data_IF_965075001245
#
_entry.id   IF_965075001245
#
_cell.length_a   1.000
_cell.length_b   1.000
_cell.length_c   1.000
_cell.angle_alpha   90.00
_cell.angle_beta   90.00
_cell.angle_gamma   90.00
#
_symmetry.space_group_name_H-M   'P 1'
#
loop_
_entity.id
_entity.type
_entity.pdbx_description
1 polymer ?
#
# COMPACT_ATOMS: atom_id res chain seq x y z
N UNK A 1 -14.32 25.60 49.57
CA UNK A 1 -13.19 26.10 48.17
C UNK A 1 -13.24 24.78 47.24
N UNK A 2 -13.93 24.02 46.60
CA UNK A 2 -13.65 23.02 46.20
C UNK A 2 -12.73 22.65 45.07
N UNK A 3 -12.13 21.43 44.30
CA UNK A 3 -11.51 21.38 43.61
C UNK A 3 -12.18 22.16 42.36
N UNK A 4 -11.13 22.64 41.67
CA UNK A 4 -12.24 22.91 39.84
C UNK A 4 -12.58 21.40 39.40
N UNK A 5 -13.64 21.72 38.94
CA UNK A 5 -14.39 20.22 38.14
C UNK A 5 -13.38 19.73 37.45
N UNK A 6 -14.11 18.39 36.72
CA UNK A 6 -13.83 18.50 35.13
C UNK A 6 -14.94 18.69 34.59
N UNK A 7 -14.72 19.41 33.47
CA UNK A 7 -16.03 19.89 32.40
C UNK A 7 -16.23 18.53 31.83
N UNK A 8 -17.47 18.45 31.58
CA UNK A 8 -18.65 17.27 31.10
C UNK A 8 -19.29 18.37 29.27
N UNK A 9 -19.49 17.31 29.09
CA UNK A 9 -20.64 17.49 27.49
C UNK A 9 -22.49 17.77 27.99
N UNK A 10 -22.52 18.52 29.07
CA UNK A 10 -23.93 19.25 29.35
C UNK A 10 -24.35 20.43 29.27
N UNK A 11 -23.43 21.38 28.99
CA UNK A 11 -23.53 22.82 28.67
C UNK A 11 -23.71 23.12 30.07
N UNK A 12 -23.47 23.18 30.74
CA UNK A 12 -22.79 23.67 32.33
C UNK A 12 -21.21 23.90 32.81
N UNK A 13 -21.00 24.81 32.49
CA UNK A 13 -19.86 25.42 33.77
C UNK A 13 -19.53 24.63 34.95
N UNK A 14 -18.41 23.30 34.91
CA UNK A 14 -18.69 22.71 35.75
C UNK A 14 -17.50 23.05 36.78
N UNK A 15 -16.37 23.80 36.81
CA UNK A 15 -15.34 24.27 37.23
C UNK A 15 -15.09 25.54 37.46
N UNK A 16 -16.42 26.35 36.50
CA UNK A 16 -16.73 27.93 37.22
C UNK A 16 -15.98 28.66 36.81
N UNK A 17 -15.10 28.70 35.69
CA UNK A 17 -14.12 29.90 34.83
C UNK A 17 -14.71 30.41 34.10
N UNK A 18 -15.61 30.34 33.85
CA UNK A 18 -16.46 31.11 32.74
C UNK A 18 -16.75 30.97 31.57
N UNK A 19 -16.39 29.68 31.12
CA UNK A 19 -16.62 28.87 30.20
C UNK A 19 -17.16 27.82 29.91
N UNK A 20 -18.33 27.21 29.13
CA UNK A 20 -18.72 25.89 28.96
C UNK A 20 -18.42 25.12 28.20
N UNK A 21 -17.95 23.85 29.01
CA UNK A 21 -18.07 23.01 28.55
C UNK A 21 -16.29 22.94 27.65
N UNK A 22 -15.61 23.53 28.11
CA UNK A 22 -14.29 24.04 27.14
C UNK A 22 -13.14 22.40 28.18
N UNK A 23 -12.18 22.12 26.67
CA UNK A 23 -11.55 20.90 26.92
C UNK A 23 -11.86 19.65 27.42
N UNK A 24 -13.25 19.66 27.10
CA UNK A 24 -13.96 17.88 26.71
C UNK A 24 -14.89 18.12 25.93
N UNK A 25 -14.63 17.01 24.89
CA UNK A 25 -15.77 16.50 23.63
C UNK A 25 -14.33 15.94 23.40
N UNK A 26 -15.10 15.40 21.52
CA UNK A 26 -13.85 14.68 20.64
C UNK A 26 -13.08 16.01 20.23
N UNK A 27 -12.20 15.63 19.89
CA UNK A 27 -11.41 16.05 18.72
C UNK A 27 -11.87 16.14 17.36
N UNK A 28 -12.40 16.63 17.08
CA UNK A 28 -12.78 16.85 15.22
C UNK A 28 -12.33 18.16 13.99
N UNK A 29 -11.72 17.68 12.80
CA UNK A 29 -10.61 18.39 11.82
C UNK A 29 -11.79 19.01 10.70
N UNK A 30 -11.11 20.15 10.61
CA UNK A 30 -11.63 21.05 9.45
C UNK A 30 -11.93 19.88 8.26
N UNK A 31 -12.75 20.14 7.52
CA UNK A 31 -13.24 19.37 6.12
C UNK A 31 -13.31 21.06 5.27
N UNK A 32 -12.31 21.17 4.30
CA UNK A 32 -12.47 22.81 3.92
C UNK A 32 -13.08 22.24 2.27
N UNK A 33 -12.54 21.36 1.64
CA UNK A 33 -12.85 20.85 0.06
C UNK A 33 -13.60 19.88 0.19
N UNK A 34 -14.02 19.15 1.20
CA UNK A 34 -15.36 18.03 1.58
C UNK A 34 -15.38 17.11 0.57
N UNK A 35 -13.87 16.52 0.82
CA UNK A 35 -13.60 14.96 0.02
C UNK A 35 -13.96 14.12 1.25
N UNK A 36 -14.11 14.39 2.61
CA UNK A 36 -14.35 13.40 3.51
C UNK A 36 -13.23 13.32 4.67
N UNK A 37 -12.46 13.66 4.63
CA UNK A 37 -11.17 13.83 5.18
C UNK A 37 -10.94 15.31 5.97
N UNK A 38 -10.65 15.47 7.23
CA UNK A 38 -10.26 16.64 7.44
C UNK A 38 -8.53 17.01 7.95
N UNK A 39 -8.25 18.21 8.04
CA UNK A 39 -6.73 18.35 8.00
C UNK A 39 -6.54 18.28 9.20
N UNK A 40 -5.35 17.88 9.83
CA UNK A 40 -4.82 17.50 10.70
C UNK A 40 -3.90 18.37 11.56
N UNK A 41 -3.86 19.72 10.80
CA UNK A 41 -3.17 20.94 11.54
C UNK A 41 -4.34 21.86 11.84
N UNK A 42 -5.98 21.84 11.05
CA UNK A 42 -6.77 22.67 11.66
C UNK A 42 -8.33 21.85 12.31
N UNK A 43 -8.07 21.99 14.05
CA UNK A 43 -8.87 21.10 15.02
C UNK A 43 -9.42 21.95 15.91
N UNK A 44 -10.72 21.65 16.70
CA UNK A 44 -10.98 21.93 17.52
C UNK A 44 -11.64 20.93 18.55
N UNK A 45 -11.88 21.08 19.98
CA UNK A 45 -12.37 20.02 20.66
C UNK A 45 -14.27 20.69 20.27
N UNK A 46 -15.10 19.40 20.59
CA UNK A 46 -16.57 19.96 20.72
C UNK A 46 -17.29 18.75 20.70
N UNK A 47 -17.96 18.85 22.05
CA UNK A 47 -19.14 18.10 22.27
C UNK A 47 -19.58 17.49 21.49
N UNK A 48 -20.14 17.93 20.01
CA UNK A 48 -21.05 17.25 19.07
C UNK A 48 -20.28 18.01 17.77
N UNK A 49 -19.93 17.10 16.77
CA UNK A 49 -19.33 17.19 15.99
C UNK A 49 -19.63 18.87 14.79
N UNK A 50 -19.18 19.47 14.51
CA UNK A 50 -20.09 20.89 13.88
C UNK A 50 -20.00 20.89 12.13
N UNK A 51 -21.05 21.34 11.52
CA UNK A 51 -20.33 21.23 9.96
C UNK A 51 -19.56 21.59 9.70
N UNK A 52 -18.89 20.99 8.66
CA UNK A 52 -17.65 21.34 7.96
C UNK A 52 -16.20 20.55 8.97
N UNK A 53 -17.17 19.76 9.71
CA UNK A 53 -15.34 19.37 10.46
C UNK A 53 -15.79 17.87 10.40
N UNK A 54 -14.96 16.86 10.35
CA UNK A 54 -14.99 15.52 10.82
C UNK A 54 -13.95 14.84 11.74
N UNK A 55 -14.38 13.55 11.89
CA UNK A 55 -13.44 13.29 13.40
C UNK A 55 -12.45 12.54 12.37
N UNK A 56 -11.91 12.26 11.23
CA UNK A 56 -11.15 11.67 10.49
C UNK A 56 -9.80 12.86 10.21
N UNK A 57 -8.51 12.60 10.46
CA UNK A 57 -7.73 13.78 10.90
C UNK A 57 -6.46 13.51 9.54
N UNK A 58 -7.00 13.09 8.55
CA UNK A 58 -5.47 12.49 7.45
C UNK A 58 -5.64 12.92 6.21
N UNK A 59 -6.13 14.08 5.92
CA UNK A 59 -5.93 14.90 4.34
C UNK A 59 -4.65 15.89 4.73
N UNK A 60 -3.64 15.63 3.53
CA UNK A 60 -2.64 16.11 3.60
C UNK A 60 -2.65 17.77 2.66
N UNK A 61 -3.57 17.67 2.25
CA UNK A 61 -3.82 19.28 1.64
C UNK A 61 -5.31 19.94 1.29
N UNK A 62 -6.11 20.11 2.63
CA UNK A 62 -7.10 20.60 2.49
C UNK A 62 -7.94 21.86 1.57
N UNK A 63 -7.46 21.92 0.89
CA UNK A 63 -7.68 22.81 -0.58
C UNK A 63 -7.77 22.58 -1.92
N UNK A 64 -7.61 20.56 -1.89
CA UNK A 64 -7.63 20.27 -2.80
C UNK A 64 -8.67 18.61 -2.55
N UNK A 65 -10.05 18.28 -3.21
CA UNK A 65 -11.01 17.39 -2.82
C UNK A 65 -10.00 15.99 -3.70
N UNK A 66 -9.22 15.94 -4.26
CA UNK A 66 -8.76 15.13 -5.32
C UNK A 66 -6.87 14.53 -4.30
N UNK A 67 -6.77 14.79 -3.06
CA UNK A 67 -5.69 14.54 -2.22
C UNK A 67 -5.65 14.34 -0.98
N UNK A 68 -5.92 12.77 -0.97
CA UNK A 68 -6.48 12.36 0.73
C UNK A 68 -6.32 11.05 0.37
N UNK A 69 -6.54 10.24 1.53
CA UNK A 69 -6.28 9.09 2.02
C UNK A 69 -7.16 7.83 0.76
N UNK A 70 -8.02 8.47 0.46
CA UNK A 70 -8.85 7.58 -0.32
C UNK A 70 -8.27 7.98 -1.97
N UNK A 71 -7.50 8.46 -2.64
CA UNK A 71 -7.07 8.95 -3.88
C UNK A 71 -6.69 7.99 -4.49
N UNK A 72 -6.59 7.67 -5.81
CA UNK A 72 -5.66 7.00 -6.23
C UNK A 72 -4.33 7.95 -6.73
N UNK A 73 -2.92 6.97 -6.43
CA UNK A 73 -1.95 7.91 -6.76
C UNK A 73 -2.00 7.79 -8.21
N UNK A 74 -1.71 9.09 -8.51
CA UNK A 74 -1.14 8.97 -10.03
C UNK A 74 0.42 9.22 -9.96
N UNK A 75 0.92 7.89 -10.43
CA UNK A 75 2.35 8.04 -10.54
C UNK A 75 3.14 8.93 -11.54
N UNK A 76 4.57 9.28 -11.05
CA UNK A 76 5.16 10.40 -11.52
C UNK A 76 5.05 11.73 -11.70
N UNK A 77 3.28 12.05 -11.44
CA UNK A 77 3.26 13.57 -11.63
C UNK A 77 3.97 14.41 -10.76
N UNK A 78 3.97 14.04 -9.45
CA UNK A 78 5.40 14.64 -8.78
C UNK A 78 3.99 15.29 -7.45
N UNK A 79 2.81 15.02 -7.56
CA UNK A 79 1.85 14.84 -6.43
C UNK A 79 1.75 14.04 -5.69
N UNK A 80 1.87 14.02 -4.44
CA UNK A 80 1.03 12.99 -3.71
C UNK A 80 -0.25 12.85 -3.65
N UNK A 81 -1.10 11.93 -3.80
CA UNK A 81 -2.18 12.15 -3.87
C UNK A 81 -2.94 11.46 -2.69
N UNK A 82 -2.51 10.68 -2.36
CA UNK A 82 -3.09 9.64 -1.30
C UNK A 82 -2.65 9.34 -0.27
N UNK A 83 -1.90 10.81 0.29
CA UNK A 83 -1.38 11.34 1.44
C UNK A 83 -0.82 9.78 2.86
N UNK A 84 -0.44 9.08 2.11
CA UNK A 84 0.25 8.09 2.45
C UNK A 84 1.93 8.42 2.43
N UNK A 85 2.71 7.66 3.15
CA UNK A 85 4.07 7.58 3.32
C UNK A 85 5.32 7.60 1.96
N UNK A 86 4.23 5.97 1.35
CA UNK A 86 5.09 5.39 0.30
C UNK A 86 4.05 6.06 -1.25
N UNK A 87 4.76 6.28 -2.05
CA UNK A 87 4.00 6.35 -3.42
C UNK A 87 4.63 7.07 -4.73
N UNK A 88 4.81 8.13 -4.07
CA UNK A 88 5.47 9.30 -5.28
C UNK A 88 6.03 8.33 -6.77
N UNK A 89 6.78 7.42 -6.28
CA UNK A 89 8.03 7.03 -7.20
C UNK A 89 7.82 4.96 -7.05
N UNK A 90 6.77 4.72 -6.26
CA UNK A 90 6.13 3.42 -6.10
C UNK A 90 5.18 2.84 -6.16
N UNK A 91 4.80 2.58 -7.44
CA UNK A 91 3.27 2.38 -8.03
C UNK A 91 2.13 1.34 -7.61
N UNK A 92 2.94 0.05 -7.59
CA UNK A 92 2.71 -0.96 -7.12
C UNK A 92 2.59 -1.02 -5.61
N UNK A 93 2.94 -0.27 -4.74
CA UNK A 93 3.68 -0.05 -3.63
C UNK A 93 4.14 -1.40 -2.75
N UNK A 94 4.73 -1.96 -3.19
CA UNK A 94 6.02 -2.81 -3.28
C UNK A 94 6.92 -2.43 -2.17
N UNK A 95 7.59 -1.37 -2.38
CA UNK A 95 8.55 -0.62 -1.42
C UNK A 95 9.75 -0.39 -1.99
N UNK A 96 9.67 -0.72 -3.46
CA UNK A 96 10.40 -0.49 -4.37
C UNK A 96 10.45 0.83 -5.70
N UNK A 97 11.38 1.52 -6.03
CA UNK A 97 10.91 2.51 -6.76
C UNK A 97 11.20 2.58 -8.18
N UNK A 98 10.49 2.13 -9.43
CA UNK A 98 10.36 1.86 -10.74
C UNK A 98 11.45 3.02 -11.58
N UNK A 99 11.48 4.02 -11.50
CA UNK A 99 11.78 5.46 -11.94
C UNK A 99 13.04 5.46 -12.45
N UNK A 100 14.01 4.35 -12.42
CA UNK A 100 15.36 4.25 -12.56
C UNK A 100 15.91 3.84 -11.14
N UNK A 101 14.92 3.51 -10.33
CA UNK A 101 15.47 2.80 -9.18
C UNK A 101 15.54 1.33 -9.46
N UNK A 102 15.26 0.32 -8.73
CA UNK A 102 15.63 -1.04 -8.77
C UNK A 102 14.06 -1.77 -9.19
N UNK A 103 13.12 -1.62 -9.06
CA UNK A 103 12.18 -2.50 -9.60
C UNK A 103 12.31 -1.89 -11.16
N UNK A 104 11.93 -2.79 -12.08
CA UNK A 104 11.96 -2.96 -12.78
C UNK A 104 10.58 -3.05 -14.04
N UNK A 105 9.82 -3.60 -13.11
CA UNK A 105 8.04 -3.83 -13.36
C UNK A 105 7.14 -2.61 -12.02
N UNK A 106 7.57 -1.44 -12.59
CA UNK A 106 7.08 -0.51 -11.26
C UNK A 106 5.03 -0.90 -11.24
N UNK A 107 4.64 -1.57 -12.16
CA UNK A 107 3.32 -1.87 -12.01
C UNK A 107 3.04 -3.07 -11.19
N UNK A 108 3.56 -3.94 -11.04
CA UNK A 108 3.12 -5.37 -10.59
C UNK A 108 4.47 -5.49 -9.65
N UNK A 109 3.95 -5.56 -8.08
CA UNK A 109 4.60 -5.63 -6.72
C UNK A 109 5.08 -7.09 -6.62
N UNK A 110 5.29 -8.14 -8.10
CA UNK A 110 5.13 -9.60 -7.82
C UNK A 110 7.15 -9.29 -8.75
N UNK A 111 7.26 -8.06 -9.15
CA UNK A 111 8.28 -7.83 -10.12
C UNK A 111 9.24 -7.04 -9.20
N UNK A 112 10.42 -7.14 -8.79
CA UNK A 112 11.25 -6.72 -7.69
C UNK A 112 12.27 -6.84 -7.06
N UNK A 113 13.33 -6.45 -6.36
CA UNK A 113 14.56 -7.16 -6.10
C UNK A 113 14.74 -8.20 -4.96
N UNK A 114 13.40 -7.87 -4.12
CA UNK A 114 13.31 -9.11 -3.32
C UNK A 114 12.43 -10.05 -4.25
N UNK A 115 12.08 -9.91 -4.86
CA UNK A 115 10.90 -11.38 -5.79
C UNK A 115 11.82 -12.65 -6.08
N UNK A 116 11.21 -13.41 -5.45
CA UNK A 116 11.72 -15.07 -6.01
C UNK A 116 11.75 -15.37 -7.99
N UNK A 117 12.51 -15.53 -8.45
CA UNK A 117 12.41 -15.68 -10.02
C UNK A 117 11.40 -16.89 -9.89
N UNK A 118 11.00 -17.34 -11.23
CA UNK A 118 9.60 -17.71 -12.07
C UNK A 118 10.16 -17.57 -13.18
N UNK A 119 9.71 -18.64 -13.92
CA UNK A 119 10.02 -19.15 -15.20
C UNK A 119 8.79 -19.17 -16.14
N UNK A 120 8.77 -17.87 -16.39
CA UNK A 120 8.35 -16.81 -17.14
C UNK A 120 8.56 -15.96 -18.19
N UNK A 121 9.40 -15.90 -18.36
CA UNK A 121 10.35 -14.73 -19.20
C UNK A 121 10.77 -13.41 -18.94
N UNK A 122 10.04 -13.43 -17.54
CA UNK A 122 10.09 -11.88 -17.05
C UNK A 122 11.89 -11.86 -16.18
N UNK A 123 12.31 -10.67 -15.99
CA UNK A 123 13.33 -10.60 -15.09
C UNK A 123 12.66 -10.24 -13.52
N UNK A 124 12.47 -11.59 -12.72
CA UNK A 124 11.29 -10.86 -11.74
C UNK A 124 11.78 -10.44 -10.32
N UNK A 125 13.19 -10.83 -9.97
CA UNK A 125 14.21 -10.28 -8.84
C UNK A 125 14.66 -9.13 -9.52
N UNK A 126 14.55 -8.80 -10.74
CA UNK A 126 15.33 -7.34 -10.90
C UNK A 126 16.73 -7.59 -11.07
N UNK A 127 17.54 -8.63 -11.49
CA UNK A 127 18.98 -8.15 -11.03
C UNK A 127 19.83 -8.26 -12.85
N UNK A 128 18.92 -8.61 -13.39
CA UNK A 128 19.53 -7.77 -14.86
C UNK A 128 19.48 -9.03 -15.75
N UNK A 129 19.10 -10.74 -15.13
CA UNK A 129 19.03 -11.89 -15.72
C UNK A 129 17.89 -12.17 -15.41
N UNK A 130 17.61 -12.80 -16.66
CA UNK A 130 16.35 -13.04 -16.91
C UNK A 130 15.97 -14.76 -16.46
N UNK A 131 15.28 -15.72 -15.76
CA UNK A 131 15.09 -16.87 -15.52
C UNK A 131 16.22 -17.95 -14.98
N UNK A 132 17.02 -17.06 -13.91
CA UNK A 132 18.36 -17.18 -13.93
C UNK A 132 17.60 -18.59 -12.61
N UNK A 133 19.08 -18.92 -12.12
CA UNK A 133 19.15 -20.46 -11.67
C UNK A 133 18.65 -21.44 -12.04
N UNK A 134 17.67 -21.55 -12.40
CA UNK A 134 16.28 -22.31 -13.50
C UNK A 134 14.98 -22.44 -12.88
N UNK A 135 14.32 -21.55 -12.59
CA UNK A 135 13.37 -21.19 -11.56
C UNK A 135 12.42 -22.49 -11.34
N UNK A 136 11.00 -23.07 -10.70
CA UNK A 136 10.26 -23.19 -10.93
C UNK A 136 10.64 -24.86 -11.42
N UNK A 137 11.90 -25.31 -11.49
CA UNK A 137 12.58 -26.26 -12.28
C UNK A 137 13.02 -27.99 -11.28
N UNK A 138 12.93 -28.91 -11.83
CA UNK A 138 13.36 -29.92 -10.75
C UNK A 138 12.03 -31.27 -10.44
N UNK A 139 11.22 -30.43 -10.62
CA UNK A 139 9.64 -31.30 -10.46
C UNK A 139 10.06 -32.45 -11.05
N UNK A 140 9.38 -33.54 -11.13
CA UNK A 140 9.47 -34.91 -11.65
C UNK A 140 7.91 -34.78 -13.08
N UNK A 141 8.13 -35.00 -14.04
CA UNK A 141 7.47 -34.27 -15.37
C UNK A 141 7.42 -35.86 -16.56
N UNK A 142 6.17 -36.44 -17.04
CA UNK A 142 5.84 -37.28 -17.57
C UNK A 142 6.43 -36.80 -19.00
N UNK A 143 7.64 -37.74 -19.45
CA UNK A 143 8.01 -37.65 -20.94
C UNK A 143 7.04 -38.87 -21.87
N UNK A 144 5.77 -38.35 -22.57
CA UNK A 144 5.41 -38.92 -23.11
C UNK A 144 5.64 -39.02 -24.55
N UNK A 145 6.68 -40.42 -24.81
CA UNK A 145 7.26 -40.52 -26.27
C UNK A 145 6.54 -42.00 -26.60
N UNK A 146 5.35 -42.17 -26.60
CA UNK A 146 4.18 -43.17 -27.18
C UNK A 146 3.64 -43.98 -26.03
N UNK A 147 2.80 -44.98 -26.90
CA UNK A 147 1.72 -45.64 -26.23
C UNK A 147 2.69 -47.09 -25.46
N UNK A 148 3.08 -46.51 -23.92
CA UNK A 148 3.31 -48.15 -23.25
C UNK A 148 5.04 -47.55 -22.59
N UNK A 149 5.55 -46.15 -22.81
CA UNK A 149 6.48 -45.80 -21.93
C UNK A 149 6.47 -44.50 -21.09
N UNK A 150 6.67 -45.53 -19.86
CA UNK A 150 5.87 -44.14 -19.00
C UNK A 150 7.87 -43.43 -18.22
N UNK A 151 8.63 -42.65 -19.18
CA UNK A 151 10.02 -42.15 -18.36
C UNK A 151 9.58 -40.61 -17.67
N UNK A 152 10.48 -40.88 -16.55
CA UNK A 152 9.88 -39.90 -15.76
C UNK A 152 11.16 -38.48 -16.53
N UNK A 153 11.01 -37.53 -16.43
CA UNK A 153 11.91 -36.09 -16.75
C UNK A 153 11.82 -35.54 -15.52
N UNK A 154 12.60 -34.56 -15.40
CA UNK A 154 12.59 -33.40 -14.80
C UNK A 154 12.24 -32.33 -15.52
N UNK A 155 11.49 -31.15 -15.18
CA UNK A 155 10.93 -30.06 -15.53
C UNK A 155 12.35 -29.22 -15.63
N UNK A 156 12.56 -28.54 -16.47
CA UNK A 156 13.83 -27.51 -16.57
C UNK A 156 13.01 -26.37 -17.09
N UNK A 157 13.58 -25.54 -17.14
CA UNK A 157 13.09 -23.77 -17.07
C UNK A 157 13.70 -23.39 -18.24
N UNK A 158 12.87 -22.81 -19.35
CA UNK A 158 13.66 -21.62 -20.67
C UNK A 158 13.25 -21.19 -21.58
N UNK A 159 13.26 -20.30 -22.16
CA UNK A 159 12.19 -19.25 -23.31
C UNK A 159 10.83 -19.17 -22.50
N UNK A 160 11.03 -18.68 -21.04
CA UNK A 160 9.99 -18.28 -20.53
C UNK A 160 8.75 -19.63 -19.85
N UNK A 161 9.27 -20.67 -20.35
CA UNK A 161 8.22 -21.56 -19.54
C UNK A 161 9.48 -23.02 -19.28
N UNK A 162 8.39 -23.73 -18.28
CA UNK A 162 9.26 -25.09 -18.04
C UNK A 162 8.49 -26.26 -18.85
N UNK A 163 9.88 -26.26 -19.59
CA UNK A 163 10.14 -28.23 -20.37
C UNK A 163 9.91 -29.28 -19.34
N UNK A 164 9.73 -30.05 -20.09
CA UNK A 164 10.24 -31.99 -19.70
C UNK A 164 11.45 -32.23 -20.46
N UNK A 165 12.27 -32.25 -19.40
CA UNK A 165 13.73 -32.95 -20.30
C UNK A 165 13.75 -34.62 -19.80
N UNK A 166 14.08 -35.18 -20.15
CA UNK A 166 14.80 -36.63 -19.74
C UNK A 166 15.93 -36.71 -18.97
N UNK A 167 15.13 -37.14 -17.68
CA UNK A 167 16.53 -37.45 -16.71
C UNK A 167 17.57 -38.59 -17.12
N UNK A 168 18.93 -37.79 -17.39
CA UNK A 168 19.77 -38.48 -18.07
C UNK A 168 20.50 -39.50 -16.94
N UNK A 169 19.43 -40.73 -16.78
CA UNK A 169 20.13 -41.65 -16.08
C UNK A 169 21.83 -41.88 -16.29
N UNK A 170 22.91 -41.19 -15.44
CA UNK A 170 24.40 -41.45 -15.23
C UNK A 170 24.84 -42.29 -14.70
#
# INVERSE_FOLDING_TARGET
LGAPGIELCDGLDNDCDGVADEGVGERVWRDADGDGFGAPSVTIQACTQPPGFLSIAMDCNDANPDVNPGAVEICYDGIRQDCLPAGLNDCDADGFDGNGGPDCDDLSAAVNPNASEICDGLDNDCDGDTDEGNPGAGQPCPIGGGAGQCGVGVTVCGGGGLRCEAANEA
#
